data_IF_098871209464
#
_entry.id   IF_098871209464
#
_cell.length_a   1.000
_cell.length_b   1.000
_cell.length_c   1.000
_cell.angle_alpha   90.00
_cell.angle_beta   90.00
_cell.angle_gamma   90.00
#
_symmetry.space_group_name_H-M   'P 1'
#
loop_
_entity.id
_entity.type
_entity.pdbx_description
1 polymer ?
#
# COMPACT_ATOMS: atom_id res chain seq x y z
N UNK A 1 0.36 19.74 18.98
CA UNK A 1 1.02 18.22 19.68
C UNK A 1 0.93 17.89 19.17
N UNK A 2 2.19 17.58 17.77
CA UNK A 2 2.64 15.81 16.99
C UNK A 2 2.53 14.71 17.55
N UNK A 3 0.86 13.80 17.43
CA UNK A 3 0.71 13.14 17.89
C UNK A 3 1.46 11.85 17.25
N UNK A 4 2.84 11.40 17.71
CA UNK A 4 3.60 10.38 17.35
C UNK A 4 3.88 10.10 16.07
N UNK A 5 2.85 10.38 15.19
CA UNK A 5 3.52 10.21 13.87
C UNK A 5 4.55 10.11 13.45
N UNK A 6 5.86 10.59 14.02
CA UNK A 6 7.07 10.54 13.75
C UNK A 6 8.02 9.02 13.62
N UNK A 7 6.93 8.22 14.93
CA UNK A 7 7.61 7.20 15.19
C UNK A 7 7.52 5.81 14.27
N UNK A 8 6.48 6.37 12.96
CA UNK A 8 6.61 5.09 11.56
C UNK A 8 7.08 5.60 10.64
N UNK A 9 7.52 6.60 10.40
CA UNK A 9 8.79 6.67 9.35
C UNK A 9 9.62 6.16 9.34
N UNK A 10 10.61 5.71 9.94
CA UNK A 10 11.72 4.85 9.48
C UNK A 10 11.02 3.40 9.16
N UNK A 11 9.95 2.75 9.31
CA UNK A 11 9.26 1.83 8.98
C UNK A 11 9.07 2.05 7.89
N UNK A 12 8.33 3.42 7.48
CA UNK A 12 7.68 3.48 6.13
C UNK A 12 8.41 3.96 5.41
N UNK A 13 9.95 4.32 5.28
CA UNK A 13 10.83 4.38 4.59
C UNK A 13 11.56 3.34 4.52
N UNK A 14 11.74 2.27 5.28
CA UNK A 14 12.52 0.94 4.98
C UNK A 14 11.11 0.08 4.49
N UNK A 15 10.08 0.57 3.84
CA UNK A 15 9.05 0.04 3.18
C UNK A 15 8.80 -1.24 4.09
N UNK A 16 8.42 -1.44 5.26
CA UNK A 16 8.19 -2.48 6.20
C UNK A 16 6.67 -2.01 7.08
N UNK A 17 5.84 -1.96 5.88
CA UNK A 17 4.56 -1.98 5.99
C UNK A 17 4.13 -2.66 7.06
N UNK A 18 4.56 -4.12 7.67
CA UNK A 18 4.12 -4.73 8.72
C UNK A 18 4.21 -4.38 10.00
N UNK A 19 5.78 -3.97 10.43
CA UNK A 19 5.74 -2.85 11.31
C UNK A 19 5.28 -1.45 11.49
N UNK A 20 4.72 -0.65 10.13
CA UNK A 20 3.86 0.46 10.84
C UNK A 20 2.63 -0.17 10.55
N UNK A 21 2.21 -1.10 10.47
CA UNK A 21 0.92 -1.48 10.40
C UNK A 21 0.89 -1.86 12.13
N UNK A 22 1.52 -2.48 12.67
CA UNK A 22 1.64 -3.28 13.96
C UNK A 22 1.65 -2.03 15.23
N UNK A 23 2.55 -1.05 14.72
CA UNK A 23 2.54 -0.15 15.64
C UNK A 23 1.40 0.90 15.64
N UNK A 24 0.59 0.97 14.32
CA UNK A 24 -0.60 1.74 14.42
C UNK A 24 -1.56 1.25 14.69
N UNK A 25 -1.37 -0.02 15.21
CA UNK A 25 -2.79 -0.79 15.94
C UNK A 25 -2.20 -0.77 17.05
N UNK A 26 -1.39 -0.78 17.77
CA UNK A 26 -1.11 -0.60 19.43
C UNK A 26 -1.19 0.93 19.67
N UNK A 27 -0.61 1.75 18.59
CA UNK A 27 -1.36 3.07 18.90
C UNK A 27 -2.52 3.62 18.93
N UNK A 28 -3.58 2.68 18.18
CA UNK A 28 -5.46 2.55 18.22
C UNK A 28 -5.42 2.59 19.33
N UNK A 29 -4.96 1.02 20.07
CA UNK A 29 -5.61 0.55 21.03
C UNK A 29 -5.13 1.87 22.43
N UNK A 30 -3.69 2.28 22.17
CA UNK A 30 -3.47 2.93 23.70
C UNK A 30 -3.74 4.59 23.77
N UNK A 31 -4.05 5.05 22.48
CA UNK A 31 -4.59 6.41 22.47
C UNK A 31 -5.46 6.99 21.86
N UNK A 32 -6.72 7.30 22.91
CA UNK A 32 -8.11 7.73 21.54
C UNK A 32 -7.72 8.94 20.65
N UNK A 33 -6.82 9.74 21.18
CA UNK A 33 -6.86 10.90 20.54
C UNK A 33 -6.24 10.53 19.01
N UNK A 34 -5.53 9.57 18.82
CA UNK A 34 -5.33 9.48 17.48
C UNK A 34 -6.39 8.70 16.52
N UNK A 35 -7.31 8.20 16.83
CA UNK A 35 -8.78 8.11 16.33
C UNK A 35 -9.38 9.04 15.64
N UNK A 36 -8.97 10.52 16.30
CA UNK A 36 -9.56 12.11 15.34
C UNK A 36 -8.56 12.12 14.25
N UNK A 37 -6.81 11.47 14.12
CA UNK A 37 -6.92 11.91 12.86
C UNK A 37 -6.39 11.44 11.26
N UNK A 38 -6.79 12.20 10.54
CA UNK A 38 -7.01 11.50 9.46
C UNK A 38 -5.66 11.06 8.90
N UNK A 39 -4.77 11.91 9.03
CA UNK A 39 -3.33 11.08 8.93
C UNK A 39 -2.91 10.03 9.30
N UNK A 40 -3.53 9.24 10.40
CA UNK A 40 -3.67 8.08 11.04
C UNK A 40 -4.16 7.20 10.46
N UNK A 41 -5.64 7.39 9.88
CA UNK A 41 -6.23 6.40 9.15
C UNK A 41 -6.41 6.37 7.63
N UNK A 42 -5.33 7.58 6.91
CA UNK A 42 -4.73 7.39 5.82
C UNK A 42 -3.58 6.32 6.25
N UNK A 43 -2.73 6.19 7.05
CA UNK A 43 -1.29 5.38 7.32
C UNK A 43 -1.91 3.98 7.21
N UNK A 44 -2.88 3.65 8.03
CA UNK A 44 -3.35 2.22 8.29
C UNK A 44 -4.23 1.51 7.03
N UNK A 45 -4.92 2.37 6.46
CA UNK A 45 -6.00 1.87 5.31
C UNK A 45 -4.83 1.66 4.04
N UNK A 46 -3.78 2.67 3.59
CA UNK A 46 -2.88 2.10 2.97
C UNK A 46 -2.09 0.97 3.34
N UNK A 47 -1.54 1.23 4.32
CA UNK A 47 -0.65 -0.19 4.96
C UNK A 47 -1.74 -1.52 4.79
N UNK A 48 -3.00 -1.40 5.27
CA UNK A 48 -3.79 -2.62 4.77
C UNK A 48 -4.39 -3.26 3.34
N UNK A 49 -4.25 -1.83 2.41
CA UNK A 49 -4.39 -2.03 0.88
C UNK A 49 -2.85 -2.37 0.29
N UNK A 50 -2.13 -2.14 1.16
CA UNK A 50 -0.53 -2.68 0.58
C UNK A 50 -0.15 -4.08 1.06
N UNK A 51 -0.86 -4.67 1.80
CA UNK A 51 -0.87 -5.95 2.52
C UNK A 51 -2.07 -6.88 1.56
N UNK A 52 -2.65 -6.43 1.34
CA UNK A 52 -4.18 -6.68 0.40
C UNK A 52 -5.32 -7.31 1.28
N UNK A 53 -4.83 -6.64 2.32
CA UNK A 53 -6.27 -6.56 3.44
C UNK A 53 -7.51 -6.00 2.96
N UNK A 54 -8.54 -6.05 2.18
CA UNK A 54 -9.17 -5.15 1.38
C UNK A 54 -10.37 -5.40 2.96
N UNK A 55 -10.49 -5.72 3.33
CA UNK A 55 -11.62 -6.35 4.35
C UNK A 55 -11.43 -5.04 5.73
N UNK A 56 -10.15 -5.10 6.12
CA UNK A 56 -9.55 -4.35 7.29
C UNK A 56 -9.87 -2.86 6.69
N UNK A 57 -9.10 -2.70 5.11
CA UNK A 57 -8.80 -1.09 4.74
C UNK A 57 -10.02 -0.58 4.78
N UNK A 58 -11.35 -1.64 4.23
CA UNK A 58 -13.18 -0.70 4.88
C UNK A 58 -13.50 -0.54 6.03
N UNK A 59 -12.87 -1.11 6.90
CA UNK A 59 -13.63 -1.31 8.15
C UNK A 59 -12.60 0.11 8.99
N UNK A 60 -11.10 0.32 8.06
CA UNK A 60 -11.01 1.34 8.92
C UNK A 60 -11.57 2.49 8.09
N UNK A 61 -11.60 2.73 6.68
CA UNK A 61 -12.33 3.69 6.32
C UNK A 61 -13.66 4.22 6.85
N UNK A 62 -14.45 3.47 7.72
CA UNK A 62 -15.97 3.26 7.95
C UNK A 62 -15.80 3.61 9.57
N UNK A 63 -14.38 3.29 9.95
CA UNK A 63 -14.49 3.94 11.60
C UNK A 63 -13.62 5.65 11.49
N UNK A 64 -12.80 5.86 10.49
CA UNK A 64 -12.76 7.22 9.87
C UNK A 64 -14.51 7.84 9.87
N UNK A 65 -14.76 7.72 8.63
CA UNK A 65 -16.43 8.51 8.51
C UNK A 65 -16.79 8.56 10.27
N UNK A 66 -16.92 7.45 10.72
CA UNK A 66 -17.41 7.02 12.51
C UNK A 66 -16.86 8.12 13.34
N UNK A 67 -15.92 8.38 13.47
CA UNK A 67 -14.99 9.34 13.92
C UNK A 67 -14.99 10.71 14.45
N UNK A 68 -15.05 11.00 12.55
CA UNK A 68 -15.78 12.09 12.45
C UNK A 68 -16.72 12.86 12.59
N UNK A 69 -17.92 11.86 12.51
CA UNK A 69 -19.14 12.10 12.64
C UNK A 69 -19.51 12.37 14.38
N UNK A 70 -18.64 11.33 15.42
CA UNK A 70 -18.85 11.75 16.75
C UNK A 70 -18.03 12.34 17.41
N UNK A 71 -17.33 13.01 16.55
CA UNK A 71 -16.46 14.16 17.05
C UNK A 71 -17.12 15.81 16.24
N UNK A 72 -18.06 15.43 15.61
CA UNK A 72 -18.72 16.49 14.96
C UNK A 72 -17.45 17.83 14.20
N UNK A 73 -16.60 17.04 13.89
CA UNK A 73 -15.04 17.83 12.97
C UNK A 73 -16.10 17.84 11.62
N UNK A 74 -15.61 18.76 11.43
CA UNK A 74 -15.93 19.24 9.86
C UNK A 74 -14.45 18.97 9.15
N UNK A 75 -14.35 17.75 8.52
CA UNK A 75 -13.42 17.29 7.14
C UNK A 75 -12.87 18.09 6.67
N UNK A 76 -11.72 18.62 5.87
CA UNK A 76 -10.81 19.39 4.98
C UNK A 76 -11.34 19.04 3.72
N UNK A 77 -11.11 19.61 2.65
CA UNK A 77 -11.39 18.92 1.54
C UNK A 77 -10.42 18.30 0.93
N UNK A 78 -9.05 18.48 1.07
CA UNK A 78 -8.29 17.56 1.04
C UNK A 78 -7.81 16.24 1.90
N UNK A 79 -8.66 16.01 3.50
CA UNK A 79 -8.93 14.79 3.82
C UNK A 79 -9.98 13.90 3.11
N UNK A 80 -11.37 14.74 3.04
CA UNK A 80 -12.22 13.83 2.53
C UNK A 80 -11.87 13.65 0.92
N UNK A 81 -11.25 14.19 0.10
CA UNK A 81 -10.67 13.61 -1.04
C UNK A 81 -9.85 12.03 -1.39
N UNK A 82 -8.55 11.97 -0.04
CA UNK A 82 -8.08 11.28 0.32
C UNK A 82 -8.33 10.08 0.85
N UNK A 83 -9.80 10.02 1.80
CA UNK A 83 -10.48 9.32 2.19
C UNK A 83 -11.29 8.77 0.90
N UNK A 84 -11.70 9.58 -0.05
CA UNK A 84 -12.92 8.73 -0.89
C UNK A 84 -11.92 8.17 -2.33
N UNK A 85 -10.88 8.73 -2.45
CA UNK A 85 -9.72 8.26 -3.33
C UNK A 85 -9.78 6.57 -2.94
N UNK A 86 -9.33 6.55 -1.23
CA UNK A 86 -8.98 5.35 -0.82
C UNK A 86 -10.44 4.25 -0.69
N UNK A 87 -11.47 5.18 -1.00
CA UNK A 87 -12.47 4.40 -0.87
C UNK A 87 -12.85 3.53 -1.82
N UNK A 88 -12.13 4.16 -3.07
CA UNK A 88 -12.45 3.55 -4.75
C UNK A 88 -11.31 2.57 -4.81
N UNK A 89 -10.13 3.08 -4.36
CA UNK A 89 -8.91 2.08 -4.34
C UNK A 89 -9.44 0.52 -3.77
N UNK A 90 -10.00 0.51 -2.48
CA UNK A 90 -10.28 -0.53 -1.93
C UNK A 90 -11.69 -1.25 -2.57
N UNK A 91 -12.37 -0.35 -3.53
CA UNK A 91 -13.81 -1.01 -3.63
C UNK A 91 -13.33 -1.83 -5.42
N UNK A 92 -11.43 -1.11 -5.66
CA UNK A 92 -11.50 -1.60 -7.34
C UNK A 92 -10.26 -2.93 -6.59
N UNK A 93 -9.89 -3.04 -5.60
CA UNK A 93 -9.18 -4.44 -4.82
C UNK A 93 -10.44 -5.56 -5.00
N UNK A 94 -11.17 -5.19 -3.77
CA UNK A 94 -12.03 -5.69 -3.24
C UNK A 94 -12.69 -6.80 -4.90
N UNK A 95 -12.67 -6.22 -6.17
CA UNK A 95 -12.87 -6.86 -7.34
C UNK A 95 -11.94 -6.91 -8.35
N UNK A 96 -10.98 -7.29 -7.35
CA UNK A 96 -9.47 -7.48 -8.32
C UNK A 96 -8.92 -6.73 -9.59
N UNK A 97 -9.86 -5.59 -9.59
CA UNK A 97 -9.72 -4.51 -10.44
C UNK A 97 -8.00 -3.80 -10.27
N UNK A 98 -6.97 -4.50 -10.27
CA UNK A 98 -5.81 -3.57 -9.79
C UNK A 98 -5.26 -2.63 -10.76
N UNK A 99 -5.92 -2.92 -11.71
CA UNK A 99 -5.45 -1.47 -12.87
C UNK A 99 -5.68 -0.23 -12.59
N UNK A 100 -7.51 -0.51 -12.41
CA UNK A 100 -8.16 0.77 -11.72
C UNK A 100 -7.93 1.42 -10.44
N UNK A 101 -7.65 0.76 -10.28
CA UNK A 101 -6.93 0.74 -8.58
C UNK A 101 -5.86 1.29 -8.90
N UNK A 102 -4.49 1.03 -9.23
CA UNK A 102 -3.34 1.34 -9.81
C UNK A 102 -3.94 3.08 -10.35
N UNK A 103 -4.64 3.28 -11.01
CA UNK A 103 -4.79 4.68 -12.30
C UNK A 103 -5.51 5.40 -10.57
N UNK A 104 -6.42 5.47 -10.04
CA UNK A 104 -7.20 6.11 -9.49
C UNK A 104 -5.80 6.61 -8.16
N UNK A 105 -5.09 5.41 -7.56
CA UNK A 105 -4.19 6.11 -6.75
C UNK A 105 -3.16 7.45 -7.51
N UNK A 106 -2.82 6.91 -8.75
CA UNK A 106 -1.94 8.22 -9.53
C UNK A 106 -2.70 9.11 -9.73
N UNK A 107 -3.95 9.09 -10.33
CA UNK A 107 -4.54 10.85 -10.56
C UNK A 107 -4.60 11.55 -9.58
N UNK A 108 -4.17 10.66 -7.59
CA UNK A 108 -4.38 11.59 -6.70
C UNK A 108 -3.30 11.49 -5.93
N UNK A 109 -1.97 11.23 -6.38
CA UNK A 109 -0.59 11.54 -6.62
C UNK A 109 -0.44 13.16 -6.29
N UNK A 110 -0.71 13.88 -7.78
CA UNK A 110 -0.18 15.31 -7.68
C UNK A 110 -0.80 16.09 -7.30
N UNK A 111 -1.82 15.87 -6.64
CA UNK A 111 -2.35 17.15 -5.84
C UNK A 111 -2.19 16.52 -3.90
N UNK A 112 -1.94 16.02 -3.74
CA UNK A 112 -1.44 15.85 -2.03
C UNK A 112 0.00 16.56 -1.77
N UNK A 113 -0.24 17.02 -0.65
CA UNK A 113 0.58 17.46 0.15
C UNK A 113 0.60 16.78 1.64
N UNK A 114 0.97 15.47 1.42
CA UNK A 114 0.84 14.51 2.42
C UNK A 114 2.68 14.63 3.33
N UNK A 115 2.32 14.16 4.42
CA UNK A 115 3.60 13.44 5.32
C UNK A 115 4.36 12.48 4.77
N UNK A 116 5.75 12.56 5.03
CA UNK A 116 6.77 11.86 4.33
C UNK A 116 6.16 10.11 4.26
N UNK A 117 5.80 10.11 5.94
CA UNK A 117 5.50 8.63 5.95
C UNK A 117 4.53 8.15 5.25
N UNK A 118 3.39 8.84 5.23
CA UNK A 118 2.17 8.59 4.34
C UNK A 118 2.76 8.25 2.75
N UNK A 119 3.84 9.35 2.07
CA UNK A 119 4.04 9.14 0.35
C UNK A 119 4.83 7.96 0.39
N UNK A 120 5.82 7.48 1.24
CA UNK A 120 6.74 6.23 1.53
C UNK A 120 5.19 5.01 1.26
N UNK A 121 4.57 4.86 2.24
CA UNK A 121 3.14 3.87 2.06
C UNK A 121 2.63 3.94 0.32
N UNK A 122 2.45 5.14 0.15
CA UNK A 122 1.32 5.65 -1.20
C UNK A 122 2.62 4.69 -2.01
N UNK A 123 3.91 4.60 -2.18
CA UNK A 123 4.85 4.40 -3.05
C UNK A 123 4.28 2.92 -3.20
N UNK A 124 4.62 2.47 -1.98
CA UNK A 124 4.52 0.78 -1.58
C UNK A 124 3.55 0.29 -2.23
N UNK A 125 1.97 0.73 -2.00
CA UNK A 125 0.85 0.72 -2.41
C UNK A 125 0.86 0.45 -3.98
N UNK A 126 1.10 1.48 -4.53
CA UNK A 126 1.40 1.70 -6.48
C UNK A 126 2.02 0.44 -6.91
N UNK A 127 3.56 0.50 -5.91
CA UNK A 127 4.30 -0.75 -6.30
C UNK A 127 3.50 -1.85 -6.10
N UNK A 128 2.78 -2.74 -5.63
CA UNK A 128 1.88 -3.89 -4.93
C UNK A 128 0.69 -3.85 -6.05
N UNK A 129 0.32 -2.69 -6.07
CA UNK A 129 -1.00 -2.71 -7.09
C UNK A 129 -0.86 -3.19 -8.50
N UNK A 130 0.66 -2.51 -8.73
CA UNK A 130 0.99 -2.79 -10.39
C UNK A 130 1.66 -4.18 -10.31
N UNK A 131 2.10 -4.47 -8.79
CA UNK A 131 2.39 -6.14 -9.24
C UNK A 131 1.54 -7.25 -9.41
N UNK A 132 0.40 -7.22 -8.36
CA UNK A 132 -0.83 -7.81 -8.52
C UNK A 132 -1.26 -7.49 -10.21
N UNK A 133 -1.37 -6.69 -10.82
CA UNK A 133 -2.02 -6.34 -11.93
C UNK A 133 -1.42 -7.64 -12.92
N UNK A 134 0.31 -7.20 -12.97
CA UNK A 134 0.88 -7.82 -13.74
C UNK A 134 0.77 -9.82 -13.48
N UNK A 135 0.91 -9.84 -11.92
CA UNK A 135 0.46 -11.26 -11.83
C UNK A 135 -0.49 -12.08 -12.00
N UNK A 136 -1.69 -11.13 -11.90
CA UNK A 136 -3.15 -10.86 -12.61
C UNK A 136 -3.44 -11.74 -13.99
N UNK A 137 -3.00 -10.76 -14.66
CA UNK A 137 -2.78 -10.82 -16.25
C UNK A 137 -2.07 -12.62 -16.65
N UNK A 138 -0.65 -12.56 -16.06
CA UNK A 138 0.17 -13.40 -16.46
C UNK A 138 -0.42 -14.94 -15.54
N UNK A 139 -0.75 -14.79 -14.53
CA UNK A 139 -0.99 -15.96 -14.10
C UNK A 139 -2.53 -16.53 -14.04
N UNK A 140 -3.51 -15.71 -14.05
CA UNK A 140 -5.01 -15.91 -14.29
C UNK A 140 -6.17 -16.11 -15.77
N UNK A 141 -4.88 -15.12 -16.10
CA UNK A 141 -5.56 -15.05 -17.63
C UNK A 141 -4.70 -15.60 -19.02
N UNK A 142 -3.70 -15.90 -18.40
CA UNK A 142 -2.56 -17.02 -18.96
C UNK A 142 -1.81 -15.62 -20.30
N UNK A 143 -2.31 -14.58 -19.96
CA UNK A 143 -1.59 -13.91 -21.22
C UNK A 143 0.10 -14.20 -21.35
N UNK A 144 0.54 -14.25 -21.94
CA UNK A 144 2.06 -13.80 -23.07
C UNK A 144 2.81 -12.73 -21.81
N UNK A 145 3.63 -12.88 -20.92
CA UNK A 145 4.57 -11.86 -20.32
C UNK A 145 4.94 -10.59 -21.06
N UNK A 146 4.41 -9.54 -21.31
CA UNK A 146 4.23 -8.73 -22.17
C UNK A 146 4.00 -7.49 -21.25
N UNK A 147 5.16 -6.56 -20.20
CA UNK A 147 5.56 -5.76 -20.20
C UNK A 147 4.79 -4.61 -20.59
N UNK A 148 5.11 -4.54 -21.91
CA UNK A 148 4.99 -2.99 -23.10
C UNK A 148 3.64 -3.00 -23.00
N UNK A 149 2.52 -4.08 -22.86
CA UNK A 149 0.92 -4.29 -22.46
C UNK A 149 0.72 -3.51 -21.58
N UNK A 150 1.11 -4.83 -20.53
CA UNK A 150 0.80 -3.95 -19.28
C UNK A 150 1.17 -2.61 -18.79
N UNK A 151 2.23 -1.86 -19.38
CA UNK A 151 2.51 -0.80 -19.14
C UNK A 151 1.60 0.23 -19.93
N UNK A 152 0.94 -0.11 -20.91
CA UNK A 152 -0.02 0.78 -21.52
C UNK A 152 -1.27 0.89 -20.93
N UNK A 153 -1.35 -0.17 -20.35
CA UNK A 153 -2.78 -0.52 -19.69
C UNK A 153 -2.84 0.20 -18.40
N UNK A 154 -1.54 0.02 -17.74
CA UNK A 154 -1.45 1.24 -16.49
C UNK A 154 -1.26 2.71 -17.17
N UNK A 155 -0.89 2.93 -17.74
CA UNK A 155 -0.54 4.38 -18.14
C UNK A 155 0.51 4.92 -17.64
N UNK A 156 1.91 4.04 -17.68
CA UNK A 156 3.47 4.17 -17.57
C UNK A 156 3.86 3.26 -18.62
N UNK A 157 5.57 3.87 -18.17
CA UNK A 157 6.81 3.15 -19.07
C UNK A 157 6.40 1.43 -18.72
N UNK A 158 7.28 0.72 -19.36
CA UNK A 158 7.63 -0.65 -19.13
C UNK A 158 8.74 -0.52 -18.29
N UNK A 159 9.67 0.36 -18.39
CA UNK A 159 10.65 0.46 -17.28
C UNK A 159 10.80 0.87 -16.17
N UNK A 160 9.42 1.46 -16.05
CA UNK A 160 8.34 2.08 -14.35
C UNK A 160 7.81 0.92 -13.75
N UNK A 161 7.43 -0.34 -14.62
CA UNK A 161 6.99 -1.22 -14.17
C UNK A 161 7.66 -2.44 -13.63
N UNK A 162 8.86 -2.44 -14.39
CA UNK A 162 9.76 -3.27 -14.25
C UNK A 162 10.30 -3.08 -12.75
N UNK A 163 10.76 -1.81 -12.68
CA UNK A 163 10.85 -1.16 -11.66
C UNK A 163 10.04 -1.44 -10.02
N UNK A 164 9.27 -1.22 -10.55
CA UNK A 164 8.04 -1.73 -8.95
C UNK A 164 8.08 -2.81 -8.71
N UNK A 165 7.94 -4.25 -9.73
CA UNK A 165 8.08 -5.45 -9.86
C UNK A 165 9.55 -5.81 -9.10
N UNK A 166 10.57 -5.10 -9.52
CA UNK A 166 11.93 -5.23 -8.48
C UNK A 166 11.57 -5.12 -7.13
N UNK A 167 11.10 -3.81 -6.82
CA UNK A 167 10.94 -3.51 -5.35
C UNK A 167 10.26 -4.30 -4.38
N UNK A 168 9.24 -4.81 -5.29
CA UNK A 168 8.25 -5.55 -4.60
C UNK A 168 9.01 -7.01 -4.19
N UNK A 169 9.49 -7.72 -5.46
CA UNK A 169 10.80 -8.92 -5.09
C UNK A 169 11.56 -8.36 -4.13
N UNK A 170 11.95 -7.42 -3.88
CA UNK A 170 13.32 -7.14 -2.80
C UNK A 170 12.47 -7.33 -1.37
N UNK A 171 11.54 -6.59 -1.50
CA UNK A 171 10.47 -6.02 -0.27
C UNK A 171 10.34 -7.90 0.09
N UNK A 172 9.59 -8.57 -0.79
CA UNK A 172 9.33 -10.03 -0.14
C UNK A 172 10.94 -10.83 0.09
N UNK A 173 11.70 -10.53 -0.42
CA UNK A 173 13.26 -11.24 -0.09
C UNK A 173 13.46 -10.64 1.22
N UNK A 174 12.87 -9.36 1.82
CA UNK A 174 13.74 -8.87 2.86
C UNK A 174 12.53 -9.67 3.95
N UNK A 175 11.31 -9.65 3.74
CA UNK A 175 10.51 -10.61 4.48
C UNK A 175 11.02 -11.63 4.91
N UNK A 176 11.09 -12.42 3.97
CA UNK A 176 11.78 -13.83 3.57
C UNK A 176 12.84 -14.50 5.02
N UNK A 177 13.60 -13.26 4.50
CA UNK A 177 15.36 -13.15 5.46
C UNK A 177 14.78 -12.86 6.64
N UNK A 178 14.00 -12.13 7.28
CA UNK A 178 13.54 -11.81 8.71
C UNK A 178 12.75 -12.93 9.10
N UNK A 179 11.97 -13.70 8.56
CA UNK A 179 10.97 -14.55 8.60
C UNK A 179 11.95 -16.17 9.11
N UNK A 180 13.46 -16.21 8.17
CA UNK A 180 14.38 -17.29 8.22
C UNK A 180 15.06 -17.69 9.20
N UNK A 181 14.90 -16.32 9.66
CA UNK A 181 15.73 -16.68 11.31
C UNK A 181 14.96 -17.27 12.25
N UNK A 182 14.06 -17.55 11.85
CA UNK A 182 12.83 -18.69 12.61
C UNK A 182 12.38 -20.17 11.47
N UNK A 183 13.25 -20.17 10.39
CA UNK A 183 13.42 -21.64 9.79
C UNK A 183 13.17 -22.09 8.47
N UNK A 184 13.00 -21.26 7.18
CA UNK A 184 12.27 -21.60 5.85
C UNK A 184 13.66 -20.93 4.89
N UNK A 185 14.71 -22.20 4.31
CA UNK A 185 15.20 -22.02 3.60
C UNK A 185 14.97 -21.94 2.12
N UNK A 186 13.73 -22.84 1.18
CA UNK A 186 13.37 -22.76 0.17
C UNK A 186 13.39 -21.71 -0.82
N UNK A 187 12.42 -21.08 -0.52
CA UNK A 187 11.73 -20.02 -0.83
C UNK A 187 12.74 -18.73 -1.11
N UNK A 188 13.44 -18.56 -0.21
CA UNK A 188 14.53 -17.74 -0.60
C UNK A 188 15.72 -18.04 -1.47
N UNK A 189 15.76 -18.94 -1.88
CA UNK A 189 16.56 -19.48 -2.89
C UNK A 189 16.08 -18.89 -4.73
N UNK A 190 14.29 -19.59 -4.65
CA UNK A 190 14.04 -19.07 -5.81
C UNK A 190 13.85 -18.24 -6.36
N UNK A 191 13.49 -16.91 -5.14
CA UNK A 191 13.18 -15.75 -5.00
C UNK A 191 14.43 -14.84 -5.77
N UNK A 192 15.65 -15.37 -4.89
CA UNK A 192 16.67 -14.76 -5.56
C UNK A 192 17.70 -15.08 -6.69
N UNK A 193 17.37 -16.26 -7.64
CA UNK A 193 18.09 -16.52 -9.00
C UNK A 193 16.84 -15.59 -9.64
N UNK A 194 15.35 -15.32 -9.23
CA UNK A 194 14.81 -14.50 -10.11
C UNK A 194 14.93 -13.29 -10.53
N UNK A 195 15.59 -12.49 -9.49
CA UNK A 195 16.01 -11.30 -9.41
C UNK A 195 17.49 -11.27 -9.61
N UNK A 196 18.16 -12.20 -9.76
CA UNK A 196 19.73 -12.27 -10.83
C UNK A 196 19.49 -12.22 -12.08
N UNK A 197 18.13 -12.80 -12.58
CA UNK A 197 18.01 -12.97 -14.13
C UNK A 197 17.40 -11.95 -14.77
N UNK A 198 16.34 -11.02 -13.49
CA UNK A 198 15.89 -9.26 -14.96
C UNK A 198 16.91 -8.16 -14.75
N UNK A 199 18.45 -8.39 -14.69
CA UNK A 199 19.07 -7.11 -14.98
C UNK A 199 19.91 -7.29 -16.57
#
# INVERSE_FOLDING_TARGET
>A
MSCGCEAWLPYAQQRDVESVLRLAEEFEISSPCVRLSSHFFRLLTMGYLTRNDVIKAKCVIRRWNESLKRAAITEDDNDARARLMLQKVADYCARYAYGNAFKEMVKNLTNSTSGEDVACLQECLLDNLAARYVEQRTGFYSEANDLRRFAAALDVSPADVEARLQRVRMDHLRCLQSASAASVPMACETLRCAVQMGG
#
